data_IF_534455191221
#
_entry.id   IF_534455191221
#
_cell.length_a   1.000
_cell.length_b   1.000
_cell.length_c   1.000
_cell.angle_alpha   90.00
_cell.angle_beta   90.00
_cell.angle_gamma   90.00
#
_symmetry.space_group_name_H-M   'P 1'
#
loop_
_entity.id
_entity.type
_entity.pdbx_description
1 polymer ?
#
# COMPACT_ATOMS: atom_id res chain seq x y z
N UNK A 1 6.50 18.69 -19.57
CA UNK A 1 6.86 16.75 -20.52
C UNK A 1 5.47 17.23 -21.40
N UNK A 2 5.96 16.61 -22.32
CA UNK A 2 4.62 15.72 -23.09
C UNK A 2 4.35 14.47 -22.12
N UNK A 3 3.30 13.66 -22.63
CA UNK A 3 2.78 12.68 -22.19
C UNK A 3 3.38 11.35 -22.54
N UNK A 4 3.74 11.24 -23.54
CA UNK A 4 5.17 10.64 -24.17
C UNK A 4 5.93 10.49 -23.49
N UNK A 5 6.92 11.91 -22.71
CA UNK A 5 8.10 11.85 -22.51
C UNK A 5 7.95 11.45 -20.95
N UNK A 6 6.73 11.73 -19.98
CA UNK A 6 6.27 11.66 -18.59
C UNK A 6 6.08 9.79 -18.33
N UNK A 7 5.83 8.95 -19.51
CA UNK A 7 5.27 7.62 -19.70
C UNK A 7 6.26 6.87 -19.77
N UNK A 8 7.45 7.08 -20.90
CA UNK A 8 9.30 7.07 -21.15
C UNK A 8 9.68 6.69 -19.77
N UNK A 9 9.14 7.77 -18.95
CA UNK A 9 10.30 7.92 -17.59
C UNK A 9 9.84 7.42 -16.59
N UNK A 10 8.32 6.41 -16.41
CA UNK A 10 7.64 6.11 -15.93
C UNK A 10 6.95 6.74 -14.91
N UNK A 11 6.90 8.20 -15.26
CA UNK A 11 5.60 8.82 -14.60
C UNK A 11 6.42 9.08 -12.90
N UNK A 12 7.56 9.46 -12.68
CA UNK A 12 8.38 9.61 -11.50
C UNK A 12 7.57 9.86 -9.94
N UNK A 13 7.16 9.91 -8.64
CA UNK A 13 6.50 10.16 -8.28
C UNK A 13 6.44 11.68 -7.78
N UNK A 14 7.70 12.53 -7.72
CA UNK A 14 7.61 13.91 -7.56
C UNK A 14 7.18 14.54 -8.88
N UNK A 15 7.27 13.83 -10.19
CA UNK A 15 6.51 14.74 -11.24
C UNK A 15 5.24 14.52 -11.43
N UNK A 16 4.04 13.74 -10.26
CA UNK A 16 2.84 13.38 -10.11
C UNK A 16 2.23 14.53 -9.33
N UNK A 17 2.53 15.34 -8.56
CA UNK A 17 2.62 16.62 -7.93
C UNK A 17 1.18 17.13 -7.69
N UNK A 18 0.41 16.77 -6.53
CA UNK A 18 -1.27 17.06 -6.38
C UNK A 18 -1.46 18.26 -6.92
N UNK A 19 -0.35 19.82 -6.52
CA UNK A 19 -0.60 21.03 -6.58
C UNK A 19 -0.62 21.33 -8.31
N UNK A 20 -0.01 20.08 -9.18
CA UNK A 20 0.00 20.71 -10.08
C UNK A 20 -1.53 19.79 -11.30
N UNK A 21 -1.95 18.41 -10.58
CA UNK A 21 -3.00 18.09 -11.46
C UNK A 21 -4.10 17.77 -10.98
N UNK A 22 -4.78 17.83 -9.50
CA UNK A 22 -5.83 18.70 -8.53
C UNK A 22 -5.94 19.46 -8.67
N UNK A 23 -7.26 19.27 -8.62
CA UNK A 23 -8.42 20.83 -8.59
C UNK A 23 -8.55 21.21 -6.73
N UNK A 24 -8.22 20.25 -6.25
CA UNK A 24 -8.42 20.43 -4.54
C UNK A 24 -6.82 19.52 -4.26
N UNK A 25 -5.87 20.39 -4.34
CA UNK A 25 -4.35 19.83 -4.09
C UNK A 25 -4.22 20.17 -2.45
N UNK A 26 -4.96 20.91 -1.48
CA UNK A 26 -5.02 21.22 -0.25
C UNK A 26 -5.03 19.87 0.63
N UNK A 27 -4.93 19.73 1.76
CA UNK A 27 -5.29 19.09 2.99
C UNK A 27 -6.32 19.45 3.15
N UNK A 28 -7.89 18.78 3.91
CA UNK A 28 -9.00 19.02 4.63
C UNK A 28 -8.42 20.17 6.15
N UNK A 29 -8.81 21.38 5.72
CA UNK A 29 -9.01 21.58 7.18
C UNK A 29 -10.41 21.66 8.02
N UNK A 30 -10.44 21.73 9.57
CA UNK A 30 -11.32 21.87 10.33
C UNK A 30 -12.49 22.79 10.18
N UNK A 31 -13.37 22.49 10.01
CA UNK A 31 -14.67 23.99 9.56
C UNK A 31 -14.67 24.07 8.05
N UNK A 32 -13.94 23.35 7.48
CA UNK A 32 -14.21 24.07 5.99
C UNK A 32 -15.00 22.94 5.25
N UNK A 33 -15.30 23.09 3.79
CA UNK A 33 -16.36 22.69 3.44
C UNK A 33 -15.42 22.04 2.30
N UNK A 34 -14.88 20.63 1.94
CA UNK A 34 -14.35 20.55 0.52
C UNK A 34 -15.64 19.15 0.26
N UNK A 35 -14.90 18.93 -1.60
CA UNK A 35 -16.13 18.60 -2.28
C UNK A 35 -15.32 16.52 -1.47
N UNK A 36 -16.26 15.89 -2.00
CA UNK A 36 -16.55 14.49 -1.91
C UNK A 36 -15.49 14.07 -2.94
N UNK A 37 -16.17 14.47 -4.12
CA UNK A 37 -15.26 14.53 -5.51
C UNK A 37 -14.65 15.65 -5.98
N UNK A 38 -13.89 15.40 -6.30
CA UNK A 38 -13.02 16.49 -7.85
C UNK A 38 -12.20 15.93 -8.73
N UNK A 39 -12.79 15.84 -10.10
CA UNK A 39 -12.39 15.47 -11.47
C UNK A 39 -11.79 16.38 -12.24
N UNK A 40 -10.32 16.50 -12.05
CA UNK A 40 -9.28 17.46 -13.00
C UNK A 40 -9.08 16.72 -14.10
N UNK A 41 -9.54 17.68 -15.30
CA UNK A 41 -8.82 16.85 -17.09
C UNK A 41 -7.31 17.76 -16.95
N UNK A 42 -6.54 16.95 -17.68
CA UNK A 42 -5.17 18.20 -17.76
C UNK A 42 -4.71 17.25 -18.87
N UNK A 43 -4.82 18.48 -19.76
CA UNK A 43 -4.62 18.20 -21.40
C UNK A 43 -2.84 18.35 -21.55
N UNK A 44 -2.66 17.37 -21.63
CA UNK A 44 -0.76 17.48 -22.00
C UNK A 44 -0.30 18.12 -23.60
N UNK A 45 0.99 18.01 -23.92
CA UNK A 45 1.25 17.52 -25.25
C UNK A 45 0.81 15.92 -26.05
N UNK A 46 0.51 15.91 -26.47
CA UNK A 46 0.09 14.45 -26.81
C UNK A 46 -0.46 13.27 -26.11
N UNK A 47 -1.41 13.76 -24.72
CA UNK A 47 -1.81 13.25 -24.40
C UNK A 47 -3.08 13.80 -23.16
N UNK A 48 -3.78 13.24 -22.51
CA UNK A 48 -4.59 13.52 -21.14
C UNK A 48 -3.57 12.84 -19.97
N UNK A 49 -4.29 13.45 -18.69
CA UNK A 49 -3.71 13.21 -17.37
C UNK A 49 -5.49 13.16 -16.46
N UNK A 50 -6.07 12.43 -16.51
CA UNK A 50 -7.44 12.53 -15.59
C UNK A 50 -7.06 12.00 -14.30
N UNK A 51 -7.64 13.49 -13.11
CA UNK A 51 -6.72 13.25 -12.04
C UNK A 51 -8.69 13.11 -11.04
N UNK A 52 -8.64 11.90 -10.16
CA UNK A 52 -9.75 11.55 -9.58
C UNK A 52 -9.02 12.51 -7.91
N UNK A 53 -9.95 12.92 -7.18
CA UNK A 53 -9.72 13.49 -5.94
C UNK A 53 -10.44 12.78 -4.55
N UNK A 54 -10.43 12.27 -4.18
CA UNK A 54 -11.44 11.03 -3.26
C UNK A 54 -11.20 11.43 -1.45
N UNK A 55 -12.18 12.50 -0.63
CA UNK A 55 -12.28 12.67 0.44
C UNK A 55 -12.39 11.20 0.93
N UNK A 56 -11.15 10.95 2.01
CA UNK A 56 -11.57 9.46 2.20
C UNK A 56 -12.42 9.19 3.42
N UNK A 57 -12.77 10.78 3.56
CA UNK A 57 -14.31 10.19 5.26
C UNK A 57 -15.05 9.81 4.52
N UNK A 58 -15.63 10.26 3.47
CA UNK A 58 -17.10 9.76 2.44
C UNK A 58 -16.87 8.11 2.14
N UNK A 59 -15.65 7.86 1.35
CA UNK A 59 -15.31 6.75 0.72
C UNK A 59 -13.80 5.94 0.65
N UNK A 60 -13.87 4.65 1.17
CA UNK A 60 -12.49 3.98 0.97
C UNK A 60 -11.82 3.34 -0.86
N UNK A 61 -10.77 2.83 -0.59
CA UNK A 61 -10.64 2.73 -1.81
C UNK A 61 -11.27 1.29 -2.15
N UNK A 62 -12.41 0.59 -1.88
CA UNK A 62 -13.26 -0.54 -2.47
C UNK A 62 -14.09 0.63 -3.10
N UNK A 63 -15.30 1.13 -2.41
CA UNK A 63 -15.91 2.31 -3.19
C UNK A 63 -15.05 3.26 -3.93
N UNK A 64 -14.28 3.49 -4.22
CA UNK A 64 -13.24 4.23 -5.22
C UNK A 64 -13.35 3.39 -6.22
N UNK A 65 -13.01 2.04 -6.46
CA UNK A 65 -12.42 0.90 -6.97
C UNK A 65 -14.08 0.88 -8.25
N UNK A 66 -15.40 1.09 -7.25
CA UNK A 66 -16.56 0.79 -7.84
C UNK A 66 -16.74 1.77 -8.76
N UNK A 67 -16.61 3.40 -7.84
CA UNK A 67 -16.92 4.30 -8.50
C UNK A 67 -16.17 4.85 -10.12
N UNK A 68 -14.85 3.99 -9.81
CA UNK A 68 -14.51 4.17 -11.20
C UNK A 68 -14.61 3.34 -12.58
N UNK A 69 -14.80 2.25 -12.07
CA UNK A 69 -15.64 1.27 -12.60
C UNK A 69 -16.85 1.59 -13.37
N UNK A 70 -17.83 2.21 -12.99
CA UNK A 70 -19.05 2.66 -13.32
C UNK A 70 -18.72 3.87 -13.75
N UNK A 71 -17.64 4.79 -13.43
CA UNK A 71 -17.51 6.02 -14.11
C UNK A 71 -17.10 5.60 -15.31
N UNK A 72 -16.27 4.72 -16.08
CA UNK A 72 -15.82 4.75 -17.37
C UNK A 72 -16.87 3.72 -18.14
N UNK A 73 -17.57 2.86 -17.43
CA UNK A 73 -18.90 2.34 -17.93
C UNK A 73 -20.02 3.21 -18.33
N UNK A 74 -20.49 4.16 -17.85
CA UNK A 74 -21.15 5.48 -18.16
C UNK A 74 -20.45 6.37 -18.68
N UNK A 75 -19.74 6.63 -19.61
CA UNK A 75 -18.93 7.35 -20.90
C UNK A 75 -18.61 6.60 -21.88
N UNK A 76 -18.91 5.37 -21.60
CA UNK A 76 -19.67 4.23 -23.29
C UNK A 76 -20.55 3.83 -23.34
N UNK A 77 -20.98 4.08 -22.19
CA UNK A 77 -22.66 3.65 -22.38
C UNK A 77 -23.55 4.81 -21.07
N UNK A 78 -23.95 5.85 -21.48
CA UNK A 78 -24.92 6.82 -20.45
C UNK A 78 -25.84 6.04 -19.48
N UNK A 79 -26.65 5.55 -20.76
CA UNK A 79 -27.51 4.74 -20.11
C UNK A 79 -27.86 3.11 -19.19
N UNK A 80 -26.67 2.85 -19.11
CA UNK A 80 -26.34 1.30 -17.92
C UNK A 80 -25.44 1.87 -17.15
N UNK A 81 -26.10 2.57 -15.94
CA UNK A 81 -25.26 2.84 -14.95
C UNK A 81 -26.34 2.11 -13.50
N UNK A 82 -25.58 1.54 -12.41
CA UNK A 82 -25.88 0.32 -11.83
C UNK A 82 -26.24 1.33 -10.36
N UNK A 83 -27.68 1.76 -9.92
CA UNK A 83 -27.99 2.01 -8.44
C UNK A 83 -27.06 1.25 -7.43
N UNK A 84 -26.67 2.77 -6.69
CA UNK A 84 -25.71 2.66 -5.92
C UNK A 84 -26.85 2.33 -4.60
N UNK A 85 -25.75 1.08 -3.88
CA UNK A 85 -26.38 0.66 -2.65
C UNK A 85 -26.42 1.70 -1.55
N UNK A 86 -28.05 1.61 -0.69
CA UNK A 86 -27.45 2.76 0.19
C UNK A 86 -26.73 2.70 1.16
N UNK A 87 -26.46 3.45 1.43
CA UNK A 87 -25.18 3.69 2.65
C UNK A 87 -25.90 2.83 3.90
N UNK A 88 -25.51 2.24 4.65
CA UNK A 88 -26.03 1.29 5.98
C UNK A 88 -25.49 2.06 7.09
N UNK A 89 -25.99 2.86 7.60
CA UNK A 89 -26.01 3.05 9.16
C UNK A 89 -24.97 2.43 9.91
N UNK A 90 -24.13 2.50 10.59
CA UNK A 90 -23.67 1.93 12.09
C UNK A 90 -24.66 1.64 13.09
N UNK A 91 -25.47 0.88 13.89
CA UNK A 91 -26.33 0.49 15.10
C UNK A 91 -25.33 0.60 16.16
N UNK A 92 -24.76 1.49 16.78
CA UNK A 92 -23.97 1.77 17.92
C UNK A 92 -24.69 0.55 19.36
N UNK A 93 -23.34 -0.02 19.53
CA UNK A 93 -23.67 -1.15 20.68
C UNK A 93 -24.01 -0.33 21.63
N UNK A 94 -24.42 -1.20 22.83
CA UNK A 94 -24.99 -0.28 24.13
C UNK A 94 -23.30 -0.13 24.89
N UNK A 95 -23.32 1.10 25.85
CA UNK A 95 -22.21 1.40 25.96
C UNK A 95 -20.84 0.86 27.37
N UNK A 96 -21.87 -0.11 28.24
CA UNK A 96 -20.75 -1.20 28.56
C UNK A 96 -19.73 -2.55 27.60
N UNK A 97 -20.43 -1.76 26.52
CA UNK A 97 -19.56 -2.79 25.42
C UNK A 97 -18.74 -2.23 24.13
N UNK A 98 -18.13 -0.65 25.03
CA UNK A 98 -17.01 0.30 24.43
C UNK A 98 -15.13 -0.29 25.27
N UNK A 99 -14.87 -0.62 24.19
CA UNK A 99 -13.39 -0.65 24.89
C UNK A 99 -12.93 0.31 24.16
N UNK A 100 -11.59 0.86 25.06
CA UNK A 100 -10.66 1.88 25.04
C UNK A 100 -10.15 1.48 23.59
N UNK A 101 -9.71 2.59 22.72
CA UNK A 101 -8.41 2.20 21.54
C UNK A 101 -7.83 1.45 22.09
N UNK A 102 -6.55 2.28 23.28
CA UNK A 102 -5.31 0.91 23.46
C UNK A 102 -6.11 -0.15 24.17
N UNK A 103 -7.10 -0.76 23.99
CA UNK A 103 -7.28 -2.54 24.36
C UNK A 103 -6.90 -3.02 22.64
N UNK A 104 -6.96 -2.19 21.54
CA UNK A 104 -6.80 -2.57 20.22
C UNK A 104 -5.56 -2.70 19.95
N UNK A 105 -4.20 -3.92 19.96
CA UNK A 105 -2.78 -3.60 19.58
C UNK A 105 -2.60 -2.62 18.32
N UNK A 106 -3.10 -2.93 17.36
CA UNK A 106 -2.86 -1.50 16.07
C UNK A 106 -3.11 -0.13 16.61
N UNK A 107 -3.50 0.49 17.88
CA UNK A 107 -4.24 1.38 18.19
C UNK A 107 -3.70 2.04 19.67
N UNK A 108 -2.98 0.70 19.98
CA UNK A 108 -1.60 1.12 20.89
C UNK A 108 0.13 1.64 20.83
N UNK A 109 -0.02 2.62 21.62
CA UNK A 109 1.43 3.63 20.91
C UNK A 109 2.10 3.00 22.47
N UNK A 110 1.54 2.29 23.42
CA UNK A 110 2.44 2.21 24.78
C UNK A 110 3.54 1.33 24.88
N UNK A 111 3.22 0.07 23.46
CA UNK A 111 4.22 -0.72 23.12
C UNK A 111 5.17 0.01 22.10
N UNK A 112 5.18 1.29 21.22
CA UNK A 112 6.60 1.70 20.46
C UNK A 112 7.31 2.00 21.57
N UNK A 113 8.40 1.41 20.66
CA UNK A 113 10.02 2.15 21.21
C UNK A 113 10.01 3.30 21.91
N UNK A 114 10.98 3.92 23.00
CA UNK A 114 10.62 5.20 23.63
C UNK A 114 11.83 5.83 22.23
N UNK A 115 11.89 6.94 21.45
CA UNK A 115 12.87 7.23 20.59
C UNK A 115 13.37 8.13 21.84
N UNK A 116 14.94 8.66 21.41
CA UNK A 116 15.76 10.24 20.86
C UNK A 116 14.53 10.68 20.01
N UNK A 117 14.74 11.78 19.96
CA UNK A 117 14.46 12.17 18.80
C UNK A 117 15.15 12.56 17.44
N UNK A 118 15.26 12.41 16.03
CA UNK A 118 16.25 12.40 14.95
C UNK A 118 16.31 13.50 15.40
N UNK A 119 17.58 13.80 15.11
CA UNK A 119 17.84 15.25 15.04
C UNK A 119 18.49 16.10 13.83
N UNK A 120 17.95 15.66 12.61
CA UNK A 120 18.04 16.09 11.58
C UNK A 120 16.44 16.04 10.69
N UNK A 121 16.03 17.54 10.09
CA UNK A 121 14.94 17.32 9.26
C UNK A 121 15.28 15.87 8.38
N UNK A 122 14.23 14.70 8.62
CA UNK A 122 13.97 13.52 7.87
C UNK A 122 13.41 14.07 6.69
N UNK A 123 14.06 14.11 5.30
CA UNK A 123 13.72 14.37 3.83
C UNK A 123 12.92 12.69 3.75
N UNK A 124 11.86 12.84 3.65
CA UNK A 124 11.04 11.62 2.93
C UNK A 124 11.09 11.63 1.40
N UNK A 125 11.33 10.52 0.96
CA UNK A 125 11.39 10.26 -0.90
C UNK A 125 10.20 9.05 -0.81
N UNK A 126 10.11 8.76 -2.41
CA UNK A 126 8.92 7.65 -3.15
C UNK A 126 9.84 7.80 -4.22
N UNK A 127 10.01 5.74 -4.28
CA UNK A 127 9.95 5.51 -5.34
C UNK A 127 9.23 4.38 -5.69
N UNK A 128 9.14 4.15 -7.30
CA UNK A 128 7.85 3.06 -7.29
C UNK A 128 9.14 2.18 -8.13
N UNK A 129 9.01 0.79 -7.74
CA UNK A 129 9.86 -0.44 -7.64
C UNK A 129 8.73 -1.41 -8.75
N UNK A 130 9.43 -1.67 -9.67
CA UNK A 130 8.38 -2.80 -10.79
C UNK A 130 9.48 -4.32 -10.46
N UNK A 131 8.48 -4.99 -10.58
CA UNK A 131 8.25 -6.81 -10.21
C UNK A 131 7.52 -7.04 -11.90
N UNK A 132 8.48 -7.96 -11.88
CA UNK A 132 7.56 -8.68 -13.09
C UNK A 132 6.90 -9.80 -12.71
N UNK A 133 5.74 -10.44 -13.16
CA UNK A 133 4.94 -11.59 -12.99
C UNK A 133 5.39 -12.84 -12.69
N UNK A 134 6.19 -12.82 -13.40
CA UNK A 134 7.55 -14.27 -13.54
C UNK A 134 7.90 -13.99 -11.57
N UNK A 135 8.70 -12.98 -11.58
CA UNK A 135 9.61 -12.64 -10.21
C UNK A 135 8.40 -12.81 -9.04
N UNK A 136 7.52 -12.55 -9.79
CA UNK A 136 6.71 -12.35 -7.65
C UNK A 136 5.77 -13.81 -7.98
N UNK A 137 5.46 -14.41 -8.54
CA UNK A 137 4.81 -16.38 -8.93
C UNK A 137 6.76 -16.82 -8.11
N UNK A 138 7.97 -16.65 -8.86
CA UNK A 138 8.99 -17.32 -8.26
C UNK A 138 9.15 -16.71 -7.12
N UNK A 139 8.88 -15.93 -5.85
CA UNK A 139 8.40 -15.86 -4.45
C UNK A 139 7.64 -16.39 -4.34
N UNK A 140 5.99 -16.19 -4.62
CA UNK A 140 5.48 -16.90 -3.87
C UNK A 140 5.61 -18.86 -3.98
N UNK A 141 5.82 -19.28 -4.82
CA UNK A 141 6.76 -20.50 -4.90
C UNK A 141 7.47 -20.98 -3.79
N UNK A 142 8.92 -19.94 -3.76
CA UNK A 142 9.74 -20.49 -2.85
C UNK A 142 9.08 -19.76 -1.47
N UNK A 143 7.99 -18.92 -1.00
CA UNK A 143 7.45 -18.89 0.39
C UNK A 143 6.51 -19.69 0.40
N UNK A 144 6.20 -20.79 -0.44
CA UNK A 144 4.73 -21.87 -0.52
C UNK A 144 5.66 -22.84 0.07
N UNK A 145 6.60 -23.47 -0.62
CA UNK A 145 7.56 -24.41 -0.36
C UNK A 145 8.58 -24.16 1.42
N UNK A 146 8.69 -23.04 1.24
CA UNK A 146 9.35 -22.89 2.97
C UNK A 146 8.03 -22.80 3.97
N UNK A 147 7.14 -22.11 3.61
CA UNK A 147 5.94 -22.46 4.63
C UNK A 147 5.46 -24.14 5.00
N UNK A 148 5.67 -24.58 3.91
CA UNK A 148 5.35 -26.60 3.79
C UNK A 148 6.22 -27.08 4.71
N UNK A 149 7.44 -26.69 5.06
CA UNK A 149 8.62 -26.87 5.34
C UNK A 149 8.52 -26.73 6.80
N UNK A 150 8.78 -25.54 7.16
CA UNK A 150 8.59 -24.74 8.42
C UNK A 150 7.03 -25.33 9.31
N UNK A 151 5.83 -24.71 8.84
CA UNK A 151 4.74 -24.89 9.25
C UNK A 151 3.59 -25.91 9.10
N UNK A 152 3.75 -26.49 7.80
CA UNK A 152 3.14 -27.81 7.60
C UNK A 152 2.29 -27.66 6.01
N UNK A 153 2.30 -28.85 5.86
CA UNK A 153 1.54 -29.41 4.19
C UNK A 153 0.45 -28.26 3.47
N UNK A 154 -0.35 -27.60 4.82
CA UNK A 154 -1.58 -26.64 4.22
C UNK A 154 -1.40 -25.31 3.94
N UNK A 155 0.05 -24.94 4.72
CA UNK A 155 0.73 -23.16 4.86
C UNK A 155 0.81 -23.19 3.21
N UNK A 156 0.06 -21.33 3.29
CA UNK A 156 0.65 -20.94 2.45
C UNK A 156 0.12 -19.36 2.65
N UNK A 157 0.94 -18.93 1.99
CA UNK A 157 0.52 -17.37 1.89
C UNK A 157 0.28 -16.87 0.27
N UNK A 158 -0.55 -15.28 0.22
CA UNK A 158 -0.96 -15.01 -0.79
C UNK A 158 0.17 -14.08 -1.63
N UNK A 159 0.25 -14.01 -3.47
CA UNK A 159 1.32 -13.45 -3.68
C UNK A 159 1.35 -12.04 -3.29
N UNK A 160 0.15 -11.21 -2.57
CA UNK A 160 0.37 -10.24 -2.07
C UNK A 160 0.98 -10.15 -1.07
N UNK A 161 0.67 -11.10 -0.07
CA UNK A 161 1.32 -11.30 1.37
C UNK A 161 2.90 -11.60 1.09
N UNK A 162 3.37 -12.42 -0.11
CA UNK A 162 4.57 -12.43 -0.01
C UNK A 162 5.45 -11.71 -0.99
N UNK A 163 4.98 -10.40 -1.37
CA UNK A 163 5.35 -9.50 -1.90
C UNK A 163 5.47 -8.13 -1.08
N UNK A 164 4.51 -7.72 -0.11
CA UNK A 164 4.60 -7.13 1.08
C UNK A 164 5.00 -7.49 1.89
N UNK A 165 5.33 -8.99 2.26
CA UNK A 165 6.57 -9.52 3.55
C UNK A 165 8.32 -8.95 2.82
N UNK A 166 8.25 -8.94 1.33
CA UNK A 166 9.51 -8.84 0.68
C UNK A 166 9.95 -7.50 1.12
N UNK A 167 8.97 -6.49 1.15
CA UNK A 167 8.94 -5.14 1.11
C UNK A 167 9.42 -5.05 2.28
N UNK A 168 8.50 -5.61 3.33
CA UNK A 168 8.54 -4.86 4.92
C UNK A 168 9.93 -5.60 5.24
N UNK A 169 10.63 -6.45 5.09
CA UNK A 169 11.76 -7.44 5.43
C UNK A 169 13.20 -6.59 4.57
N UNK A 170 12.81 -6.04 3.26
CA UNK A 170 13.81 -4.96 2.93
C UNK A 170 14.04 -4.10 3.33
N UNK A 171 12.64 -3.17 4.30
CA UNK A 171 13.00 -1.67 4.85
C UNK A 171 13.45 -2.07 6.68
N UNK A 172 12.89 -3.07 7.04
CA UNK A 172 13.58 -3.91 8.71
C UNK A 172 14.87 -3.72 8.28
N UNK A 173 15.46 -4.41 6.82
CA UNK A 173 17.06 -4.81 6.55
C UNK A 173 17.59 -2.74 6.33
N UNK A 174 16.61 -2.29 5.92
CA UNK A 174 17.65 -0.82 4.95
C UNK A 174 17.56 -0.06 6.63
N UNK A 175 17.18 -0.78 7.58
CA UNK A 175 16.80 0.13 9.05
C UNK A 175 17.17 -0.60 10.34
N UNK A 176 18.41 -1.28 10.24
CA UNK A 176 19.13 -2.22 11.00
C UNK A 176 20.06 -1.68 12.00
N UNK A 177 21.23 -0.54 11.34
CA UNK A 177 21.58 -0.21 11.97
C UNK A 177 20.97 0.89 13.24
N UNK A 178 19.73 0.92 13.65
CA UNK A 178 18.89 2.17 13.86
C UNK A 178 18.42 1.06 15.01
N UNK A 179 17.69 -0.01 15.17
CA UNK A 179 16.95 -1.08 15.43
C UNK A 179 17.67 -1.91 16.37
N UNK A 180 17.59 -2.18 17.31
CA UNK A 180 17.47 -3.40 18.23
C UNK A 180 16.58 -4.62 17.75
N UNK A 181 17.61 -6.02 17.75
CA UNK A 181 17.17 -7.24 17.43
C UNK A 181 15.93 -7.39 18.23
N UNK A 182 15.78 -6.90 19.30
CA UNK A 182 14.48 -7.31 20.49
C UNK A 182 13.32 -6.28 19.98
N UNK A 183 13.62 -4.85 19.12
CA UNK A 183 12.49 -4.66 18.47
C UNK A 183 11.38 -5.01 17.81
N UNK A 184 10.24 -4.92 17.91
CA UNK A 184 8.79 -5.06 17.35
C UNK A 184 8.82 -4.69 15.78
N UNK A 185 9.22 -5.04 14.75
CA UNK A 185 8.73 -4.80 13.41
C UNK A 185 6.85 -4.60 13.40
N UNK A 186 7.02 -3.84 12.63
CA UNK A 186 5.27 -4.01 12.42
C UNK A 186 4.88 -3.75 10.83
N UNK A 187 3.74 -4.52 10.11
CA UNK A 187 3.38 -3.99 9.24
C UNK A 187 2.10 -3.77 9.01
N UNK A 188 0.93 -2.74 9.04
CA UNK A 188 0.20 -1.96 9.38
C UNK A 188 -0.91 -2.32 7.77
N UNK A 189 -1.95 -2.92 8.15
CA UNK A 189 -2.85 -3.92 7.01
C UNK A 189 -4.38 -3.11 6.90
N UNK A 190 -4.48 -2.31 6.00
CA UNK A 190 -5.98 -2.25 5.68
C UNK A 190 -6.70 -3.34 4.89
N UNK A 191 -7.65 -3.55 5.74
CA UNK A 191 -8.56 -4.88 5.42
C UNK A 191 -10.00 -4.33 5.13
N UNK A 192 -10.69 -4.67 4.22
CA UNK A 192 -12.13 -4.57 3.09
C UNK A 192 -12.80 -5.39 4.58
N UNK A 193 -13.63 -4.61 4.78
CA UNK A 193 -14.24 -5.64 5.71
C UNK A 193 -15.80 -5.90 5.42
N UNK A 194 -16.02 -5.51 4.04
CA UNK A 194 -17.22 -6.17 2.96
C UNK A 194 -18.21 -7.06 3.33
N UNK A 195 -17.02 -7.84 3.30
CA UNK A 195 -17.00 -10.07 3.26
C UNK A 195 -17.76 -9.88 4.60
N UNK A 196 -16.90 -10.01 6.17
CA UNK A 196 -17.20 -9.84 7.28
C UNK A 196 -17.90 -9.63 7.77
N UNK A 197 -19.10 -8.37 7.35
CA UNK A 197 -20.42 -7.87 7.74
C UNK A 197 -21.21 -8.07 6.83
N UNK A 198 -20.91 -8.66 5.75
CA UNK A 198 -21.85 -9.72 4.87
C UNK A 198 -22.47 -8.16 4.22
N UNK A 199 -21.99 -6.74 4.02
CA UNK A 199 -21.89 -6.24 3.15
C UNK A 199 -22.03 -6.40 1.47
N UNK A 200 -22.71 -5.72 0.56
CA UNK A 200 -22.99 -5.51 -0.93
C UNK A 200 -21.53 -5.40 -1.24
N UNK A 201 -21.31 -6.14 -2.64
CA UNK A 201 -19.72 -5.88 -2.86
C UNK A 201 -19.55 -4.23 -3.75
N UNK A 202 -21.11 -3.65 -4.51
CA UNK A 202 -20.69 -2.44 -3.97
C UNK A 202 -21.30 -1.64 -3.49
N UNK A 203 -21.27 -1.89 -2.03
CA UNK A 203 -21.38 -0.78 -0.94
C UNK A 203 -20.30 0.44 -1.21
N UNK A 204 -21.39 1.76 -1.34
CA UNK A 204 -20.46 3.02 -1.15
C UNK A 204 -20.24 3.67 -0.21
N UNK A 205 -18.92 3.30 0.80
CA UNK A 205 -18.36 4.19 1.55
C UNK A 205 -17.47 3.36 2.34
N UNK A 206 -17.17 3.54 3.61
CA UNK A 206 -15.62 3.01 4.35
C UNK A 206 -16.79 1.74 4.51
N UNK A 207 -15.53 0.62 4.46
CA UNK A 207 -15.64 -0.94 5.31
C UNK A 207 -14.40 -0.75 5.75
N UNK A 208 -13.63 -0.13 5.99
CA UNK A 208 -11.94 -0.58 6.70
C UNK A 208 -12.19 -0.74 7.93
N UNK A 209 -11.00 -1.86 8.32
CA UNK A 209 -10.70 -2.11 10.11
C UNK A 209 -8.91 -2.36 9.48
N UNK A 210 -8.08 -1.57 10.29
CA UNK A 210 -6.69 -2.18 10.23
C UNK A 210 -6.55 -3.37 11.42
N UNK A 211 -5.09 -4.33 10.45
CA UNK A 211 -4.67 -4.77 11.57
C UNK A 211 -3.21 -4.72 11.42
N UNK A 212 -2.53 -5.35 12.71
CA UNK A 212 -0.93 -5.43 12.50
C UNK A 212 -0.65 -6.78 12.43
N UNK A 213 0.86 -6.88 11.61
CA UNK A 213 1.47 -7.92 11.46
C UNK A 213 2.96 -7.85 12.20
N UNK A 214 3.06 -8.65 13.10
CA UNK A 214 4.62 -7.95 13.81
C UNK A 214 5.46 -9.49 14.15
N UNK A 215 6.14 -8.52 14.02
CA UNK A 215 7.86 -9.75 14.06
C UNK A 215 9.10 -9.16 14.91
N UNK A 216 10.05 -9.45 15.39
CA UNK A 216 10.84 -9.30 15.87
C UNK A 216 11.91 -9.11 14.66
N UNK A 217 12.49 -7.77 14.87
CA UNK A 217 13.80 -7.09 13.76
C UNK A 217 14.84 -8.38 13.87
N UNK A 218 14.96 -8.86 14.65
CA UNK A 218 15.57 -10.53 14.69
C UNK A 218 15.29 -11.47 13.73
N UNK A 219 13.91 -11.91 13.73
CA UNK A 219 12.77 -13.03 12.90
C UNK A 219 13.08 -11.81 11.62
N UNK A 220 12.99 -11.05 11.30
CA UNK A 220 13.08 -10.12 9.89
C UNK A 220 14.70 -10.26 9.28
N UNK A 221 15.49 -10.35 10.00
CA UNK A 221 17.13 -9.87 9.92
C UNK A 221 17.82 -11.55 9.88
N UNK A 222 17.21 -12.91 9.71
CA UNK A 222 17.85 -13.44 9.90
C UNK A 222 18.63 -14.11 8.29
N UNK A 223 19.60 -14.24 8.76
CA UNK A 223 20.83 -14.60 7.56
C UNK A 223 20.32 -16.25 6.86
N UNK A 224 19.69 -16.76 7.32
CA UNK A 224 19.54 -18.28 6.50
C UNK A 224 18.95 -18.25 4.88
N UNK A 225 19.88 -18.36 4.37
CA UNK A 225 19.73 -18.13 2.72
C UNK A 225 19.96 -19.10 2.29
N UNK A 226 19.78 -20.11 3.04
CA UNK A 226 19.39 -22.06 2.45
C UNK A 226 18.09 -22.04 1.23
N UNK A 227 17.30 -21.45 1.62
CA UNK A 227 15.69 -21.52 0.69
C UNK A 227 15.77 -20.75 -0.27
N UNK A 228 16.89 -19.89 -0.32
CA UNK A 228 16.95 -18.38 -1.42
C UNK A 228 16.86 -19.50 -2.74
N UNK A 229 16.54 -18.43 -3.62
CA UNK A 229 16.60 -18.46 -5.13
C UNK A 229 17.96 -18.98 -5.98
N UNK A 230 18.41 -20.55 -6.00
CA UNK A 230 19.37 -20.47 -6.47
C UNK A 230 20.07 -19.39 -7.84
N UNK A 231 21.49 -18.83 -7.55
CA UNK A 231 21.58 -17.60 -8.30
C UNK A 231 21.11 -16.56 -8.38
N UNK A 232 19.86 -16.46 -7.81
CA UNK A 232 19.44 -15.42 -7.10
C UNK A 232 21.10 -14.39 -6.31
N UNK A 233 21.23 -13.03 -6.79
CA UNK A 233 21.78 -11.86 -6.17
C UNK A 233 21.74 -11.50 -4.60
N UNK A 234 19.93 -12.37 -4.71
CA UNK A 234 19.46 -11.21 -3.16
C UNK A 234 19.87 -11.74 -1.81
N UNK A 235 20.27 -10.81 -0.91
CA UNK A 235 20.54 -11.28 0.40
C UNK A 235 20.02 -11.21 1.36
N UNK A 236 18.29 -11.08 0.41
CA UNK A 236 17.05 -11.35 1.81
C UNK A 236 16.82 -12.26 1.76
N UNK A 237 16.32 -13.26 3.09
CA UNK A 237 16.03 -14.26 3.42
C UNK A 237 14.95 -15.14 2.93
N UNK A 238 14.25 -15.85 2.08
CA UNK A 238 12.78 -16.75 1.97
C UNK A 238 12.81 -17.06 3.12
N UNK A 239 13.22 -17.64 4.01
CA UNK A 239 12.97 -17.67 5.15
C UNK A 239 12.59 -16.48 5.77
N UNK A 240 13.01 -15.07 6.10
CA UNK A 240 12.10 -14.03 7.14
C UNK A 240 11.07 -13.85 6.14
N UNK A 241 11.09 -13.83 4.92
CA UNK A 241 10.00 -13.12 3.94
C UNK A 241 8.64 -14.27 4.05
N UNK A 242 9.31 -15.68 4.16
CA UNK A 242 7.96 -16.33 4.42
C UNK A 242 7.56 -16.73 5.97
N UNK A 243 8.28 -16.31 7.28
CA UNK A 243 8.02 -15.80 8.50
C UNK A 243 6.81 -14.65 8.13
N UNK A 244 7.31 -13.26 7.89
CA UNK A 244 6.79 -12.12 7.59
C UNK A 244 5.80 -12.50 6.93
N UNK A 245 5.62 -13.43 5.59
CA UNK A 245 4.32 -13.77 4.76
C UNK A 245 3.22 -14.32 5.94
N UNK A 246 3.83 -15.43 7.09
CA UNK A 246 2.26 -16.27 7.42
C UNK A 246 2.43 -15.26 8.47
N UNK A 247 3.06 -14.36 9.30
CA UNK A 247 2.37 -13.39 10.36
C UNK A 247 1.07 -12.58 9.83
N UNK A 248 1.43 -11.87 8.47
CA UNK A 248 0.71 -10.66 7.59
C UNK A 248 -0.81 -11.77 7.43
N UNK A 249 -0.65 -13.67 6.64
CA UNK A 249 -1.57 -13.99 6.83
C UNK A 249 -2.53 -14.08 8.09
N UNK A 250 -2.04 -14.34 8.80
CA UNK A 250 -2.40 -14.68 10.27
C UNK A 250 -3.49 -13.88 10.66
N UNK A 251 -2.74 -12.44 10.89
CA UNK A 251 -3.27 -10.85 11.36
C UNK A 251 -4.48 -11.11 9.84
N UNK A 252 -4.80 -10.77 9.00
CA UNK A 252 -5.72 -10.69 7.87
C UNK A 252 -7.30 -11.90 8.54
N UNK A 253 -6.49 -12.91 8.53
CA UNK A 253 -7.31 -13.92 8.81
C UNK A 253 -7.74 -13.84 10.25
N UNK A 254 -7.28 -13.45 11.19
CA UNK A 254 -7.85 -13.12 13.00
C UNK A 254 -9.07 -11.62 12.33
N UNK A 255 -9.64 -11.25 11.59
CA UNK A 255 -10.65 -10.05 11.24
C UNK A 255 -11.58 -10.92 10.85
N UNK A 256 -12.32 -11.16 11.96
CA UNK A 256 -13.75 -11.73 11.57
C UNK A 256 -14.86 -10.94 12.44
N UNK A 257 -15.81 -11.06 11.74
CA UNK A 257 -17.02 -10.01 12.59
C UNK A 257 -17.09 -9.51 14.26
N UNK A 258 -16.22 -10.12 14.76
CA UNK A 258 -16.16 -9.47 16.60
C UNK A 258 -15.27 -8.64 16.37
N UNK A 259 -14.35 -9.21 15.65
CA UNK A 259 -12.73 -7.99 15.76
C UNK A 259 -13.54 -6.96 15.02
N UNK A 260 -14.30 -6.65 13.64
CA UNK A 260 -14.51 -6.05 13.17
C UNK A 260 -15.90 -4.79 14.27
N UNK A 261 -17.02 -5.76 14.86
CA UNK A 261 -17.71 -4.80 15.47
C UNK A 261 -17.09 -4.11 17.06
N UNK A 262 -16.17 -4.83 17.45
CA UNK A 262 -15.50 -4.56 18.97
C UNK A 262 -15.21 -3.06 18.16
N UNK A 263 -14.49 -2.55 16.93
CA UNK A 263 -13.56 -1.45 16.53
C UNK A 263 -14.66 -0.54 16.46
N UNK A 264 -15.72 -0.91 15.58
CA UNK A 264 -16.77 0.02 14.78
C UNK A 264 -17.29 0.73 16.25
N UNK A 265 -17.93 -0.38 16.97
CA UNK A 265 -18.55 0.42 18.54
C UNK A 265 -17.48 1.11 19.11
N UNK A 266 -16.09 1.09 18.98
CA UNK A 266 -15.53 1.96 19.80
C UNK A 266 -15.23 3.13 18.79
N UNK A 267 -15.66 3.21 17.60
CA UNK A 267 -15.12 4.44 17.03
C UNK A 267 -16.43 5.31 16.54
N UNK A 268 -17.76 4.63 17.00
CA UNK A 268 -19.09 5.20 17.19
C UNK A 268 -18.74 5.94 18.54
N UNK A 269 -18.40 5.61 19.51
CA UNK A 269 -18.25 6.88 20.72
C UNK A 269 -17.27 7.46 20.68
N UNK A 270 -16.49 7.66 19.44
CA UNK A 270 -15.01 8.92 20.22
C UNK A 270 -15.55 10.22 19.43
N UNK A 271 -15.58 10.92 19.80
CA UNK A 271 -15.91 12.50 19.50
C UNK A 271 -15.18 13.35 18.82
N UNK A 272 -13.95 13.09 18.64
CA UNK A 272 -12.90 13.37 17.50
C UNK A 272 -13.03 11.99 16.77
N UNK A 273 -13.50 11.69 15.34
CA UNK A 273 -12.83 10.19 14.90
C UNK A 273 -11.58 10.39 13.97
N UNK A 274 -10.56 11.73 14.30
CA UNK A 274 -9.39 11.59 13.86
C UNK A 274 -8.54 10.87 15.42
N UNK A 275 -9.21 10.83 16.38
CA UNK A 275 -8.25 10.09 17.04
C UNK A 275 -7.98 8.80 16.60
N UNK A 276 -8.64 7.96 16.00
CA UNK A 276 -8.47 6.79 15.68
C UNK A 276 -7.22 7.03 14.63
N UNK A 277 -6.90 7.70 13.34
CA UNK A 277 -6.00 7.92 12.31
C UNK A 277 -4.63 7.96 13.52
N UNK A 278 -4.45 9.07 14.44
CA UNK A 278 -3.51 9.40 15.38
C UNK A 278 -2.87 8.80 16.16
N UNK A 279 -4.35 7.74 16.59
CA UNK A 279 -3.56 6.54 17.72
C UNK A 279 -2.94 5.34 16.35
N UNK A 280 -3.22 5.02 14.98
CA UNK A 280 -3.21 3.73 14.27
C UNK A 280 -1.54 4.36 14.11
N UNK A 281 -1.34 5.60 13.66
CA UNK A 281 0.21 6.57 12.99
C UNK A 281 1.20 6.44 14.07
N UNK A 282 0.31 6.52 15.31
CA UNK A 282 1.48 6.53 16.79
C UNK A 282 2.12 5.00 16.85
N UNK A 283 0.70 3.92 17.27
CA UNK A 283 1.31 2.78 17.30
C UNK A 283 1.91 2.20 16.24
N UNK A 284 1.82 2.43 14.47
CA UNK A 284 2.58 1.73 14.12
C UNK A 284 4.00 2.31 13.87
N UNK A 285 4.62 3.21 14.08
CA UNK A 285 5.58 3.60 13.60
C UNK A 285 6.18 4.21 12.67
N UNK A 286 5.76 4.46 11.58
CA UNK A 286 6.19 4.26 10.42
C UNK A 286 7.26 4.16 10.17
N UNK A 287 7.82 5.83 10.43
CA UNK A 287 9.34 6.10 10.13
C UNK A 287 10.54 5.22 11.21
N UNK A 288 9.80 4.15 11.91
CA UNK A 288 11.08 3.43 12.37
C UNK A 288 10.49 1.92 12.23
N UNK A 289 9.73 1.35 13.31
CA UNK A 289 10.09 0.04 13.67
C UNK A 289 8.50 -0.49 12.33
N UNK A 290 7.74 0.20 12.03
CA UNK A 290 6.57 0.45 10.88
C UNK A 290 6.27 0.32 9.42
N UNK A 291 5.89 0.02 9.08
CA UNK A 291 5.21 0.08 7.91
C UNK A 291 4.01 0.46 7.27
N UNK A 292 3.13 0.87 6.13
CA UNK A 292 1.70 0.98 6.79
C UNK A 292 1.69 0.42 4.95
N UNK A 293 0.70 -0.46 4.92
CA UNK A 293 0.06 -0.74 3.68
C UNK A 293 -1.05 -1.06 3.10
N UNK A 294 -1.07 -0.53 1.92
CA UNK A 294 -2.61 -0.25 1.31
C UNK A 294 -2.38 -1.09 -0.42
N UNK A 295 -3.06 -2.52 -0.59
CA UNK A 295 -3.43 -2.50 -2.11
C UNK A 295 -4.39 -2.22 -3.13
N UNK A 296 -3.90 -1.46 -3.85
CA UNK A 296 -5.00 -0.76 -4.85
C UNK A 296 -4.60 -1.81 -6.26
N UNK A 297 -4.20 -2.80 -6.69
CA UNK A 297 -4.31 -3.77 -7.26
C UNK A 297 -5.52 -3.81 -8.66
N UNK A 298 -6.43 -3.50 -7.86
CA UNK A 298 -7.59 -3.82 -8.84
C UNK A 298 -8.29 -2.34 -9.21
N UNK A 299 -7.43 -1.12 -8.37
CA UNK A 299 -8.38 0.05 -8.71
C UNK A 299 -8.02 0.40 -10.39
N UNK A 300 -8.97 0.45 -11.09
CA UNK A 300 -8.88 1.14 -12.43
C UNK A 300 -7.86 0.82 -13.22
N UNK A 301 -7.21 -0.06 -13.52
CA UNK A 301 -6.39 0.03 -14.01
C UNK A 301 -6.85 -0.86 -15.82
N UNK A 302 -7.72 -2.16 -15.12
CA UNK A 302 -8.54 -2.40 -16.67
C UNK A 302 -9.56 -1.89 -16.86
N UNK A 303 -9.89 -0.60 -16.58
CA UNK A 303 -11.45 0.14 -16.99
C UNK A 303 -11.04 0.77 -18.19
N UNK A 304 -11.67 0.63 -18.78
CA UNK A 304 -12.08 1.72 -20.46
C UNK A 304 -12.90 2.69 -19.55
N UNK A 305 -12.25 3.91 -20.28
CA UNK A 305 -12.88 5.32 -20.21
C UNK A 305 -13.61 5.64 -21.34
N UNK A 306 -13.21 5.37 -22.61
CA UNK A 306 -13.82 5.86 -23.87
C UNK A 306 -14.37 7.33 -24.18
N UNK A 307 -13.02 8.40 -23.59
CA UNK A 307 -13.05 9.38 -23.53
C UNK A 307 -13.00 10.19 -25.34
N UNK A 308 -13.85 11.07 -25.36
CA UNK A 308 -14.14 11.74 -26.95
C UNK A 308 -12.37 12.38 -27.24
N UNK A 309 -12.13 11.91 -28.14
CA UNK A 309 -10.88 12.39 -28.69
C UNK A 309 -9.60 11.72 -27.92
N UNK A 310 -9.91 10.94 -27.38
CA UNK A 310 -8.84 9.63 -27.34
C UNK A 310 -8.12 9.13 -28.44
N UNK A 311 -7.14 8.35 -27.93
CA UNK A 311 -6.88 7.43 -29.32
C UNK A 311 -6.84 5.97 -28.85
N UNK A 312 -7.33 5.64 -27.43
CA UNK A 312 -7.28 4.62 -26.95
C UNK A 312 -8.52 4.50 -25.71
N UNK A 313 -9.44 3.94 -25.84
CA UNK A 313 -10.62 3.85 -25.10
C UNK A 313 -9.72 3.47 -23.23
N UNK A 314 -8.04 2.46 -23.17
CA UNK A 314 -7.26 2.24 -21.78
C UNK A 314 -6.54 3.04 -21.12
N UNK A 315 -6.82 2.78 -20.06
CA UNK A 315 -5.21 3.87 -19.39
C UNK A 315 -4.01 3.18 -19.88
N UNK A 316 -3.50 3.76 -19.77
CA UNK A 316 -1.91 3.56 -20.14
C UNK A 316 -0.83 3.82 -19.35
N UNK A 317 -1.39 4.66 -17.68
CA UNK A 317 -0.71 4.40 -17.20
C UNK A 317 -1.53 5.02 -15.80
N UNK A 318 -1.49 4.17 -14.66
CA UNK A 318 -1.90 5.17 -13.41
C UNK A 318 -0.72 5.45 -12.04
N UNK A 319 -1.53 6.38 -11.64
CA UNK A 319 0.12 6.92 -10.78
C UNK A 319 -1.19 7.23 -8.94
N UNK A 320 -0.71 6.97 -8.50
CA UNK A 320 -0.91 8.20 -7.05
C UNK A 320 -0.28 9.14 -6.97
N UNK A 321 -1.31 10.33 -6.81
CA UNK A 321 -0.27 11.94 -6.88
C UNK A 321 0.45 11.81 -5.13
N UNK A 322 1.46 12.78 -5.66
CA UNK A 322 2.89 12.21 -4.52
C UNK A 322 2.75 13.40 -2.98
N UNK A 323 2.67 12.30 -2.46
CA UNK A 323 2.81 12.76 -1.25
C UNK A 323 3.86 12.24 -0.33
N UNK A 324 4.49 13.15 0.91
CA UNK A 324 5.70 12.79 1.79
C UNK A 324 5.37 11.67 3.17
N UNK A 325 5.12 10.67 2.55
CA UNK A 325 4.45 9.63 3.81
C UNK A 325 5.55 8.58 3.92
N UNK A 326 5.99 9.03 4.76
CA UNK A 326 7.48 7.84 5.45
C UNK A 326 6.91 6.81 6.12
N UNK A 327 7.16 5.09 5.33
CA UNK A 327 6.64 4.18 5.64
C UNK A 327 5.15 3.58 4.53
N UNK A 328 4.81 4.54 4.38
CA UNK A 328 3.79 4.76 3.82
C UNK A 328 3.97 3.37 2.51
N UNK A 329 3.71 2.78 2.61
CA UNK A 329 3.55 1.29 1.33
C UNK A 329 2.03 1.24 0.57
N UNK A 330 2.24 1.22 -1.05
CA UNK A 330 0.94 0.98 -1.85
C UNK A 330 1.35 0.02 -2.81
N UNK A 331 1.04 -0.92 -3.29
CA UNK A 331 0.90 -1.98 -4.67
C UNK A 331 0.02 -0.97 -5.45
N UNK A 332 0.38 -0.56 -6.47
CA UNK A 332 -0.09 0.24 -7.25
C UNK A 332 -1.31 -0.28 -8.46
N UNK A 333 -1.80 -0.19 -8.84
CA UNK A 333 -2.96 -0.41 -9.94
C UNK A 333 -2.45 -1.20 -10.69
N UNK A 334 -2.94 -2.72 -11.69
CA UNK A 334 -2.29 -3.79 -12.04
C UNK A 334 -3.08 -3.99 -13.26
N UNK A 335 -2.80 -4.31 -14.14
CA UNK A 335 -3.81 -4.69 -15.27
C UNK A 335 -3.71 -6.20 -15.36
N UNK A 336 -5.17 -6.52 -15.07
CA UNK A 336 -5.35 -8.21 -15.02
C UNK A 336 -5.37 -8.47 -13.37
N UNK A 337 -5.24 -7.35 -13.07
CA UNK A 337 -5.39 -7.52 -10.80
C UNK A 337 -4.40 -8.51 -10.07
N UNK A 338 -4.34 -9.86 -9.56
CA UNK A 338 -3.36 -10.55 -8.81
C UNK A 338 -3.11 -11.88 -9.83
N UNK A 339 -3.65 -11.94 -10.88
CA UNK A 339 -3.95 -12.95 -11.97
C UNK A 339 -3.08 -12.95 -13.13
N UNK A 340 -3.10 -11.16 -13.89
CA UNK A 340 -2.41 -10.88 -14.98
C UNK A 340 -0.94 -11.25 -15.03
N UNK A 341 -0.79 -10.62 -16.24
CA UNK A 341 0.85 -10.81 -16.43
C UNK A 341 1.37 -9.55 -16.52
N UNK A 342 0.68 -8.44 -16.17
CA UNK A 342 1.44 -7.44 -16.03
C UNK A 342 2.45 -6.96 -15.26
N UNK A 343 3.72 -6.34 -15.17
CA UNK A 343 4.23 -6.20 -13.85
C UNK A 343 3.64 -5.34 -12.25
N UNK A 344 3.96 -5.74 -11.20
CA UNK A 344 3.46 -5.69 -10.15
C UNK A 344 4.30 -4.14 -9.75
N UNK A 345 3.93 -2.94 -9.72
CA UNK A 345 4.51 -1.95 -9.24
C UNK A 345 4.36 -1.73 -7.81
N UNK A 346 5.14 -1.04 -6.88
CA UNK A 346 5.13 -1.10 -5.30
C UNK A 346 5.79 0.50 -5.38
N UNK A 347 4.71 1.43 -4.52
CA UNK A 347 5.03 2.89 -4.31
C UNK A 347 5.43 2.58 -2.73
N UNK A 348 6.71 2.96 -2.66
CA UNK A 348 7.12 2.91 -1.06
C UNK A 348 7.99 4.36 -1.02
N UNK A 349 7.55 4.67 0.54
CA UNK A 349 8.26 6.17 1.22
C UNK A 349 8.66 6.00 1.87
N UNK A 350 9.76 6.71 2.22
CA UNK A 350 11.30 6.45 3.20
C UNK A 350 11.69 7.15 3.18
N UNK A 351 12.38 7.74 4.08
CA UNK A 351 13.54 8.75 4.19
C UNK A 351 14.62 8.20 3.67
N UNK A 352 15.54 9.31 2.60
CA UNK A 352 16.35 9.12 1.86
C UNK A 352 17.71 8.04 1.86
N UNK A 353 17.91 8.00 3.20
CA UNK A 353 18.99 7.23 3.72
C UNK A 353 18.36 5.68 3.66
N UNK A 354 16.94 5.22 4.17
CA UNK A 354 16.69 4.29 3.96
C UNK A 354 16.12 3.64 2.59
N UNK A 355 15.71 4.97 1.55
CA UNK A 355 15.62 4.06 0.23
C UNK A 355 16.94 4.06 -0.17
N UNK A 356 18.37 4.88 -0.16
CA UNK A 356 19.21 4.27 -0.80
C UNK A 356 19.88 2.83 -0.73
N UNK A 357 19.38 2.54 0.79
CA UNK A 357 19.79 1.40 1.16
C UNK A 357 18.89 -0.07 0.08
N UNK A 358 17.62 0.47 0.02
CA UNK A 358 16.49 -0.44 -0.41
C UNK A 358 16.78 -0.66 -1.53
N UNK A 359 17.03 0.33 -2.21
CA UNK A 359 17.47 -0.03 -3.99
C UNK A 359 18.56 -0.55 -4.18
N UNK A 360 19.58 -1.09 -3.63
CA UNK A 360 20.79 -1.46 -4.01
C UNK A 360 20.66 -2.97 -4.42
N UNK A 361 21.10 -3.30 -5.39
CA UNK A 361 21.52 -4.63 -6.34
C UNK A 361 21.25 -5.67 -5.59
N UNK A 362 21.50 -6.17 -4.40
CA UNK A 362 21.54 -7.24 -3.35
C UNK A 362 20.23 -6.98 -2.60
N UNK A 363 19.45 -6.08 -2.29
CA UNK A 363 18.25 -6.11 -1.18
C UNK A 363 17.10 -5.93 -2.35
N UNK A 364 16.31 -5.25 -1.93
CA UNK A 364 15.26 -5.00 -2.91
C UNK A 364 14.91 -4.69 -4.38
N UNK A 365 15.51 -3.92 -4.30
CA UNK A 365 16.69 -3.83 -6.06
C UNK A 365 16.75 -5.06 -6.96
N UNK A 366 17.16 -6.02 -6.44
CA UNK A 366 17.73 -7.18 -6.36
C UNK A 366 16.40 -8.42 -7.58
N UNK A 367 15.38 -7.60 -6.95
CA UNK A 367 14.17 -8.33 -6.97
C UNK A 367 13.29 -7.66 -8.33
N UNK A 368 13.56 -6.19 -8.41
CA UNK A 368 12.87 -5.20 -9.41
C UNK A 368 13.94 -5.73 -11.18
N UNK A 369 12.38 -5.28 -11.76
CA UNK A 369 13.15 -4.96 -12.94
C UNK A 369 13.31 -3.38 -13.50
N UNK A 370 12.97 -2.83 -12.73
CA UNK A 370 13.29 -1.60 -13.04
C UNK A 370 12.67 -0.88 -11.75
N UNK A 371 13.38 0.37 -11.38
CA UNK A 371 12.53 1.57 -10.01
C UNK A 371 12.76 3.06 -10.70
N UNK A 372 11.70 3.90 -10.44
CA UNK A 372 12.06 5.08 -10.48
C UNK A 372 12.11 6.22 -9.13
N UNK A 373 12.78 7.24 -8.79
CA UNK A 373 11.93 7.69 -7.42
C UNK A 373 12.69 9.18 -7.75
N UNK A 374 13.02 9.78 -7.14
CA UNK A 374 13.64 11.39 -7.17
C UNK A 374 14.23 11.90 -8.40
N UNK A 375 15.20 11.18 -8.93
CA UNK A 375 16.24 11.33 -9.82
C UNK A 375 15.04 10.56 -11.34
N UNK A 376 14.93 11.71 -12.14
CA UNK A 376 14.16 11.58 -13.51
C UNK A 376 14.74 10.40 -13.85
N UNK A 377 13.55 9.11 -14.37
CA UNK A 377 13.87 8.21 -15.33
C UNK A 377 14.30 7.02 -14.98
N UNK A 378 13.82 5.83 -15.27
CA UNK A 378 14.20 4.32 -14.58
C UNK A 378 15.33 3.75 -14.62
N UNK A 379 16.07 3.70 -13.23
CA UNK A 379 16.91 2.65 -13.32
C UNK A 379 16.57 1.19 -13.70
N UNK A 380 17.55 0.54 -14.50
CA UNK A 380 17.30 -0.56 -14.88
C UNK A 380 18.35 -1.69 -14.46
N UNK A 381 18.04 -2.96 -14.16
CA UNK A 381 19.01 -3.77 -13.39
C UNK A 381 20.44 -3.69 -14.24
N UNK A 382 21.56 -3.29 -13.75
CA UNK A 382 22.53 -4.16 -14.58
C UNK A 382 23.13 -2.45 -15.61
N UNK A 383 22.20 -1.55 -15.67
CA UNK A 383 22.94 -0.24 -16.30
C UNK A 383 23.82 0.73 -15.73
N UNK A 384 23.92 0.39 -14.31
CA UNK A 384 25.00 1.13 -13.57
C UNK A 384 25.75 0.30 -13.00
N UNK A 385 27.04 0.60 -12.29
CA UNK A 385 27.97 -0.37 -11.33
C UNK A 385 27.28 0.01 -10.26
N UNK A 386 27.29 -1.16 -9.55
CA UNK A 386 27.00 -1.32 -8.04
C UNK A 386 27.88 -0.07 -7.43
N UNK A 387 26.91 0.94 -6.95
CA UNK A 387 27.79 1.61 -6.15
C UNK A 387 28.60 0.90 -4.90
N UNK A 388 30.08 0.11 -5.19
CA UNK A 388 31.17 -0.24 -4.19
C UNK A 388 30.89 0.80 -3.25
N UNK A 389 30.98 0.03 -1.64
CA UNK A 389 30.96 0.90 -0.60
C UNK A 389 32.22 0.91 -0.60
#
# INVERSE_FOLDING_TARGET
MSFATLAEIGMPPILMDIGRYSSVPEWPTAGEVYPALAIQVNFVKDGLILCFAFHHAVADGGAFTEFVKEFGSGTTDPGNMSPVAPRIGYIAAPADQILPLTSFPEYDSRRAPTRAASTGEATTTTAIFQFSAETVRQLEGAVAAQLKKTIGPDAWASNIACLSSLVWVAVVRARQARLAASDTAKIGIAVNARSVLRLPDDYFGNCIVHTNATASVEELLSADTSANIEGSPSIISIAAVAHAAWKMRQAVKGVNSKYVNDRLTTFSALEDPGEVSRAYEAATDNANTGIDFSSWRDQGADVEFGIPGTCTSKVDVWRKGWSPNEGAYNILPRKGGSKGEACWEVSLGLSKEDMERVVVCEELGSWTTRWVGESLGWFVKGSQPCMEE
#
